data_IF_453282881638
#
_entry.id   IF_453282881638
#
_cell.length_a   1.000
_cell.length_b   1.000
_cell.length_c   1.000
_cell.angle_alpha   90.00
_cell.angle_beta   90.00
_cell.angle_gamma   90.00
#
_symmetry.space_group_name_H-M   'P 1'
#
loop_
_entity.id
_entity.type
_entity.pdbx_description
1 polymer ?
#
# COMPACT_ATOMS: atom_id res chain seq x y z
N UNK A 1 17.73 -11.82 12.91
CA UNK A 1 16.92 -11.60 11.88
C UNK A 1 16.57 -10.08 11.50
N UNK A 2 16.20 -9.70 10.46
CA UNK A 2 16.24 -8.43 9.95
C UNK A 2 14.51 -8.07 9.55
N UNK A 3 13.92 -7.21 9.59
CA UNK A 3 12.58 -7.08 8.79
C UNK A 3 13.14 -5.58 7.86
N UNK A 4 12.08 -5.90 6.49
CA UNK A 4 12.49 -4.77 5.51
C UNK A 4 10.99 -4.01 5.59
N UNK A 5 10.97 -2.87 6.03
CA UNK A 5 9.21 -2.13 5.43
C UNK A 5 9.81 -1.59 4.19
N UNK A 6 8.60 -1.93 3.65
CA UNK A 6 8.36 -1.62 1.83
C UNK A 6 6.99 -1.05 2.37
N UNK A 7 7.07 0.12 1.59
CA UNK A 7 5.52 0.86 1.16
C UNK A 7 5.31 0.41 -0.50
N UNK A 8 3.94 -0.11 -1.13
CA UNK A 8 3.57 -0.47 -2.05
C UNK A 8 2.68 0.72 -2.40
N UNK A 9 2.91 1.29 -3.75
CA UNK A 9 1.80 2.39 -3.83
C UNK A 9 1.24 2.25 -4.95
N UNK A 10 -0.45 1.81 -5.37
CA UNK A 10 -0.55 1.62 -6.24
C UNK A 10 -1.12 3.06 -6.91
N UNK A 11 -0.86 3.18 -8.06
CA UNK A 11 -1.58 4.91 -8.60
C UNK A 11 -2.17 4.19 -9.69
N UNK A 12 -3.47 4.48 -9.88
CA UNK A 12 -4.37 4.61 -10.90
C UNK A 12 -3.88 4.50 -12.37
N UNK A 13 -4.78 4.58 -13.49
CA UNK A 13 -4.45 4.90 -14.62
C UNK A 13 -5.40 6.78 -14.79
N UNK A 14 -4.49 7.44 -15.25
CA UNK A 14 -5.01 8.38 -16.00
C UNK A 14 -6.77 8.98 -16.17
N UNK A 15 -7.15 9.51 -15.16
CA UNK A 15 -8.68 9.53 -15.08
C UNK A 15 -9.29 8.72 -14.27
N UNK A 16 -8.88 7.68 -13.86
CA UNK A 16 -9.87 6.69 -13.19
C UNK A 16 -9.44 7.03 -11.56
N UNK A 17 -10.43 6.75 -10.34
CA UNK A 17 -10.39 6.60 -9.26
C UNK A 17 -9.27 6.06 -8.83
N UNK A 18 -8.25 7.23 -7.45
CA UNK A 18 -7.11 6.53 -7.05
C UNK A 18 -7.62 4.77 -6.29
N UNK A 19 -8.49 4.29 -6.03
CA UNK A 19 -8.57 3.44 -5.47
C UNK A 19 -9.15 2.02 -6.86
N UNK A 20 -8.68 2.31 -7.75
CA UNK A 20 -8.96 1.55 -9.21
C UNK A 20 -8.42 0.03 -8.97
N UNK A 21 -7.56 0.26 -8.26
CA UNK A 21 -6.85 -1.55 -8.33
C UNK A 21 -7.30 -1.95 -6.67
N UNK A 22 -7.65 -1.50 -5.71
CA UNK A 22 -8.36 -1.67 -4.92
C UNK A 22 -9.50 -2.91 -5.01
N UNK A 23 -9.65 -3.69 -4.03
CA UNK A 23 -10.83 -4.66 -4.20
C UNK A 23 -11.24 -4.78 -2.36
N UNK A 24 -11.78 -4.56 -1.90
CA UNK A 24 -12.75 -3.67 -0.51
C UNK A 24 -13.80 -4.99 -0.25
N UNK A 25 -14.40 -5.27 0.36
CA UNK A 25 -15.78 -5.83 0.82
C UNK A 25 -16.86 -5.80 0.17
N UNK A 26 -17.46 -6.85 -0.24
CA UNK A 26 -18.28 -6.38 -0.79
C UNK A 26 -18.39 -6.46 -2.29
N UNK A 27 -17.23 -6.45 -3.30
CA UNK A 27 -17.04 -6.29 -4.19
C UNK A 27 -16.77 -7.81 -5.07
N UNK A 28 -17.67 -8.22 -6.18
CA UNK A 28 -17.46 -9.11 -6.66
C UNK A 28 -16.19 -9.32 -7.63
N UNK A 29 -15.52 -10.89 -7.48
CA UNK A 29 -13.88 -10.74 -7.62
C UNK A 29 -13.77 -10.37 -9.38
N UNK A 30 -14.83 -11.50 -10.14
CA UNK A 30 -14.62 -11.77 -11.71
C UNK A 30 -15.16 -9.76 -12.30
N UNK A 31 -16.02 -9.49 -11.75
CA UNK A 31 -16.76 -7.94 -12.47
C UNK A 31 -15.18 -6.94 -12.37
N UNK A 32 -14.79 -7.19 -10.93
CA UNK A 32 -13.36 -6.40 -10.99
C UNK A 32 -12.58 -6.60 -11.50
N UNK A 33 -12.13 -8.05 -11.67
CA UNK A 33 -10.83 -8.38 -12.38
C UNK A 33 -11.27 -8.01 -14.15
N UNK A 34 -12.26 -8.25 -14.42
CA UNK A 34 -12.32 -7.46 -15.86
C UNK A 34 -12.54 -6.13 -16.32
N UNK A 35 -13.08 -5.20 -15.13
CA UNK A 35 -12.55 -3.99 -15.12
C UNK A 35 -11.28 -3.67 -15.44
N UNK A 36 -10.36 -3.88 -14.73
CA UNK A 36 -9.01 -4.10 -14.56
C UNK A 36 -7.92 -4.35 -15.73
N UNK A 37 -8.47 -5.81 -16.23
CA UNK A 37 -8.12 -6.16 -17.54
C UNK A 37 -8.48 -5.49 -18.60
N UNK A 38 -9.42 -4.95 -18.96
CA UNK A 38 -9.91 -4.45 -19.83
C UNK A 38 -9.54 -2.96 -19.70
N UNK A 39 -8.86 -2.12 -18.82
CA UNK A 39 -8.01 -0.62 -19.10
C UNK A 39 -6.80 -0.95 -19.82
N UNK A 40 -6.85 0.18 -20.58
CA UNK A 40 -6.34 -0.16 -21.98
C UNK A 40 -5.09 1.02 -21.35
N UNK A 41 -4.73 1.98 -20.80
CA UNK A 41 -3.72 2.37 -20.19
C UNK A 41 -3.67 1.82 -18.78
N UNK A 42 -2.88 1.28 -18.30
CA UNK A 42 -2.27 1.02 -16.89
C UNK A 42 -1.86 1.84 -16.08
N UNK A 43 -1.98 2.09 -14.96
CA UNK A 43 -1.41 2.68 -13.88
C UNK A 43 -0.40 2.31 -13.56
N UNK A 44 0.57 2.72 -12.19
CA UNK A 44 1.86 2.13 -12.08
C UNK A 44 1.49 1.50 -10.66
N UNK A 45 2.50 0.60 -10.17
CA UNK A 45 3.06 0.44 -9.03
C UNK A 45 4.65 0.92 -8.66
N UNK A 46 4.70 1.96 -7.62
CA UNK A 46 5.73 2.01 -7.11
C UNK A 46 5.74 1.04 -5.41
N UNK A 47 7.15 1.05 -5.73
CA UNK A 47 8.06 0.11 -4.31
C UNK A 47 9.00 1.22 -3.44
N UNK A 48 8.47 1.88 -1.99
CA UNK A 48 9.23 2.48 -1.73
C UNK A 48 9.84 1.44 -0.71
N UNK A 49 11.41 1.33 -0.67
CA UNK A 49 12.36 0.09 0.28
C UNK A 49 13.12 1.17 0.99
N UNK A 50 12.57 0.65 2.88
CA UNK A 50 12.94 1.34 3.75
C UNK A 50 14.35 0.94 4.10
N UNK A 51 15.05 1.44 5.43
CA UNK A 51 16.22 1.21 5.78
C UNK A 51 15.45 -0.33 6.47
N UNK A 52 16.34 -1.77 6.26
CA UNK A 52 15.98 -2.58 7.11
C UNK A 52 16.32 -2.46 8.74
N UNK A 53 15.69 -3.20 9.27
CA UNK A 53 15.89 -2.48 11.02
C UNK A 53 15.99 -4.31 11.76
N UNK A 54 16.82 -4.47 12.67
CA UNK A 54 17.01 -5.79 12.77
C UNK A 54 15.84 -5.58 14.42
N UNK A 55 15.66 -7.00 14.02
CA UNK A 55 14.39 -7.50 15.17
C UNK A 55 14.67 -7.32 16.59
N UNK A 56 16.81 -7.31 16.82
CA UNK A 56 17.08 -7.29 18.40
C UNK A 56 17.48 -6.07 18.93
N UNK A 57 17.19 -4.80 17.76
CA UNK A 57 17.60 -3.20 18.53
C UNK A 57 15.61 -2.79 19.27
N UNK A 58 15.24 -3.70 19.26
CA UNK A 58 12.96 -3.45 19.93
C UNK A 58 12.85 -4.08 21.20
N UNK A 59 12.75 -3.88 21.99
CA UNK A 59 12.00 -4.02 22.95
C UNK A 59 11.20 -5.52 23.18
N UNK A 60 10.14 -5.21 22.35
CA UNK A 60 9.60 -6.40 21.60
C UNK A 60 8.80 -6.36 20.50
N UNK A 61 7.80 -7.52 20.04
CA UNK A 61 7.17 -7.49 18.64
C UNK A 61 5.97 -5.79 18.34
N UNK A 62 5.68 -5.48 19.41
CA UNK A 62 4.54 -4.57 19.38
C UNK A 62 4.87 -3.04 18.66
N UNK A 63 6.66 -3.01 19.54
CA UNK A 63 7.30 -1.50 18.81
C UNK A 63 8.02 -1.93 17.77
N UNK A 64 8.62 -3.08 17.56
CA UNK A 64 8.66 -3.39 16.15
C UNK A 64 7.55 -2.99 15.25
N UNK A 65 6.32 -3.60 15.47
CA UNK A 65 5.36 -2.98 14.67
C UNK A 65 4.57 -2.26 14.36
N UNK A 66 4.86 -1.34 15.32
CA UNK A 66 4.44 -0.04 15.80
C UNK A 66 5.67 1.07 14.89
N UNK A 67 6.80 0.53 14.53
CA UNK A 67 8.02 1.26 14.05
C UNK A 67 7.71 1.20 12.29
N UNK A 68 7.39 -0.26 12.17
CA UNK A 68 7.44 -0.75 10.97
C UNK A 68 6.29 -0.22 10.13
N UNK A 69 5.24 0.11 10.80
CA UNK A 69 3.62 0.66 10.39
C UNK A 69 3.82 2.34 10.13
N UNK A 70 4.39 2.84 11.14
CA UNK A 70 4.50 4.35 10.70
C UNK A 70 5.73 4.75 9.66
N UNK A 71 6.99 3.79 9.43
CA UNK A 71 7.68 4.13 8.43
C UNK A 71 7.02 3.56 7.43
N UNK A 72 6.28 2.59 7.02
CA UNK A 72 5.52 2.35 5.61
C UNK A 72 4.37 3.32 5.70
N UNK A 73 3.59 3.59 6.71
CA UNK A 73 2.72 5.14 6.00
C UNK A 73 3.39 6.04 5.95
N UNK A 74 4.62 6.59 6.26
CA UNK A 74 5.22 7.95 6.22
C UNK A 74 5.21 8.48 4.82
N UNK A 75 5.71 7.54 3.62
CA UNK A 75 5.56 7.64 2.18
C UNK A 75 4.07 7.79 1.39
N UNK A 76 3.09 7.54 1.94
CA UNK A 76 1.96 7.30 1.41
C UNK A 76 0.80 9.16 2.41
N UNK A 77 1.74 9.44 3.63
CA UNK A 77 1.08 10.95 4.01
C UNK A 77 1.49 12.00 2.77
N UNK A 78 2.99 11.61 2.07
CA UNK A 78 3.45 12.85 1.48
C UNK A 78 2.66 13.17 -0.12
N UNK A 79 2.16 11.92 -0.45
CA UNK A 79 1.52 11.28 -1.52
C UNK A 79 -0.03 12.09 -1.57
N UNK A 80 -0.35 12.37 -0.51
CA UNK A 80 -1.89 13.25 -0.41
C UNK A 80 -2.77 11.75 0.09
N UNK A 81 -2.64 10.76 -0.21
CA UNK A 81 -3.41 9.25 -0.18
C UNK A 81 -3.77 9.15 1.72
N UNK A 82 -4.74 9.75 1.83
CA UNK A 82 -5.04 9.24 3.07
C UNK A 82 -6.65 8.04 2.94
N UNK A 83 -5.86 6.88 3.90
CA UNK A 83 -6.80 5.91 3.83
C UNK A 83 -7.62 6.38 5.25
N UNK A 84 -8.27 7.14 5.93
CA UNK A 84 -9.13 7.40 6.37
C UNK A 84 -10.65 7.20 5.92
N UNK A 85 -11.22 7.48 4.97
CA UNK A 85 -12.60 7.63 4.15
C UNK A 85 -12.58 5.72 3.87
N UNK A 86 -11.49 4.80 4.31
CA UNK A 86 -11.26 3.18 3.92
C UNK A 86 -12.27 2.41 5.07
N UNK A 87 -13.42 2.92 5.53
CA UNK A 87 -13.79 2.13 6.52
C UNK A 87 -15.17 2.07 6.21
#
# INVERSE_FOLDING_TARGET
MHVQPVTVIYRAPDGEDSRFYGWWGGMDFAPHLVKMLAQRRQGAVELVYHAPVKVSDFANRKALAAYCEETVRAPLRREGLDFSDVR
#
